data_IF_961113321192
#
_entry.id   IF_961113321192
#
_cell.length_a   1.000
_cell.length_b   1.000
_cell.length_c   1.000
_cell.angle_alpha   90.00
_cell.angle_beta   90.00
_cell.angle_gamma   90.00
#
_symmetry.space_group_name_H-M   'P 1'
#
loop_
_entity.id
_entity.type
_entity.pdbx_description
1 polymer ?
#
# COMPACT_ATOMS: atom_id res chain seq x y z
N UNK A 1 -9.63 -4.44 -12.63
CA UNK A 1 -9.13 -4.18 -13.14
C UNK A 1 -7.77 -5.02 -13.99
N UNK A 2 -7.61 -4.85 -14.64
CA UNK A 2 -6.81 -5.53 -15.04
C UNK A 2 -6.04 -5.36 -15.77
N UNK A 3 -5.17 -5.50 -16.04
CA UNK A 3 -4.03 -5.42 -16.79
C UNK A 3 -3.55 -6.54 -17.12
N UNK A 4 -2.77 -6.48 -18.93
CA UNK A 4 -2.33 -7.53 -19.48
C UNK A 4 -1.08 -7.86 -18.47
N UNK A 5 -1.62 -9.25 -18.60
CA UNK A 5 -0.24 -10.17 -17.62
C UNK A 5 1.20 -9.29 -17.69
N UNK A 6 1.89 -9.32 -19.08
CA UNK A 6 3.00 -8.44 -19.43
C UNK A 6 3.75 -6.85 -19.04
N UNK A 7 2.25 -6.35 -18.80
CA UNK A 7 2.55 -5.08 -18.25
C UNK A 7 3.26 -5.31 -17.12
N UNK A 8 4.50 -4.34 -17.24
CA UNK A 8 5.16 -4.46 -16.17
C UNK A 8 5.44 -3.61 -15.10
N UNK A 9 5.17 -3.33 -13.57
CA UNK A 9 5.31 -2.27 -13.40
C UNK A 9 6.66 -1.41 -11.96
N UNK A 10 7.15 -0.48 -12.82
CA UNK A 10 8.39 0.22 -12.41
C UNK A 10 8.21 0.49 -11.44
N UNK A 11 9.39 1.13 -10.78
CA UNK A 11 10.09 1.60 -9.80
C UNK A 11 10.25 3.41 -10.04
N UNK A 12 9.97 4.25 -9.16
CA UNK A 12 10.10 5.35 -10.05
C UNK A 12 11.23 6.27 -10.49
N UNK A 13 12.46 5.20 -10.77
CA UNK A 13 13.55 5.04 -10.78
C UNK A 13 13.50 4.42 -12.17
N UNK A 14 12.66 4.12 -12.85
CA UNK A 14 12.33 3.13 -14.03
C UNK A 14 12.24 1.66 -13.80
N UNK A 15 13.31 1.03 -12.86
CA UNK A 15 13.53 -0.14 -12.86
C UNK A 15 12.51 -0.79 -12.74
N UNK A 16 12.30 -2.20 -12.77
CA UNK A 16 11.09 -3.31 -13.11
C UNK A 16 11.21 -3.56 -11.11
N UNK A 17 10.23 -3.49 -10.89
CA UNK A 17 9.74 -4.09 -9.33
C UNK A 17 10.05 -5.45 -9.30
N UNK A 18 11.01 -6.16 -8.28
CA UNK A 18 11.15 -7.49 -9.10
C UNK A 18 9.92 -8.26 -8.24
N UNK A 19 9.47 -9.37 -9.04
CA UNK A 19 8.65 -10.22 -8.21
C UNK A 19 7.35 -9.60 -8.26
N UNK A 20 6.91 -8.57 -9.13
CA UNK A 20 5.02 -7.89 -9.17
C UNK A 20 5.27 -7.03 -10.66
N UNK A 21 4.27 -7.83 -11.31
CA UNK A 21 4.60 -7.59 -12.53
C UNK A 21 2.92 -6.68 -12.55
N UNK A 22 1.71 -7.11 -11.93
CA UNK A 22 0.71 -5.71 -11.51
C UNK A 22 0.43 -5.82 -10.14
N UNK A 23 -0.17 -4.50 -9.92
CA UNK A 23 -0.68 -4.29 -8.29
C UNK A 23 -2.02 -4.17 -8.77
N UNK A 24 -2.76 -4.56 -7.34
CA UNK A 24 -4.33 -3.81 -7.50
C UNK A 24 -4.40 -2.78 -6.28
N UNK A 25 -6.05 -2.43 -6.49
CA UNK A 25 -5.83 -0.81 -5.60
C UNK A 25 -5.97 -1.39 -3.98
N UNK A 26 -4.83 -0.96 -3.18
CA UNK A 26 -5.11 -0.89 -2.04
C UNK A 26 -6.60 -0.66 -1.45
N UNK A 27 -7.49 0.40 -2.16
CA UNK A 27 -8.54 0.62 -2.00
C UNK A 27 -9.45 0.22 -2.77
N UNK A 28 -11.21 0.28 -2.48
CA UNK A 28 -11.79 0.40 -3.97
C UNK A 28 -11.92 1.13 -4.60
N UNK A 29 -11.97 1.24 -6.04
CA UNK A 29 -12.15 2.17 -7.34
C UNK A 29 -13.11 2.38 -7.30
N UNK A 30 -13.10 3.93 -8.08
CA UNK A 30 -11.98 4.58 -8.26
C UNK A 30 -11.11 5.72 -7.29
N UNK A 31 -10.08 5.35 -7.07
CA UNK A 31 -9.24 5.76 -5.85
C UNK A 31 -9.60 7.51 -6.50
N UNK A 32 -9.19 8.22 -5.16
CA UNK A 32 -8.66 9.73 -5.33
C UNK A 32 -7.65 9.19 -4.53
N UNK A 33 -6.63 10.00 -4.91
CA UNK A 33 -4.93 10.35 -4.12
C UNK A 33 -4.66 11.37 -4.04
N UNK A 34 -3.53 11.57 -3.22
CA UNK A 34 -3.04 12.92 -3.11
C UNK A 34 -1.62 12.50 -3.13
N UNK A 35 -0.24 12.98 -3.58
CA UNK A 35 0.43 13.09 -3.72
C UNK A 35 1.77 12.79 -3.00
N UNK A 36 2.52 11.80 -3.79
CA UNK A 36 3.96 11.30 -3.60
C UNK A 36 4.58 12.31 -3.50
N UNK A 37 5.59 12.83 -2.90
CA UNK A 37 6.91 13.86 -2.50
C UNK A 37 7.45 13.91 -1.42
N UNK A 38 8.37 12.75 -1.61
CA UNK A 38 9.03 12.36 -0.50
C UNK A 38 10.21 13.60 0.19
N UNK A 39 10.45 14.21 -1.11
CA UNK A 39 11.13 15.63 -0.43
C UNK A 39 10.87 16.77 0.55
N UNK A 40 9.60 16.42 0.46
CA UNK A 40 8.96 17.71 1.41
C UNK A 40 8.32 16.56 2.38
N UNK A 41 8.39 15.29 2.68
CA UNK A 41 7.45 14.47 3.85
C UNK A 41 6.97 13.92 3.60
N UNK A 42 6.25 13.68 2.50
CA UNK A 42 5.05 13.00 2.12
C UNK A 42 5.94 11.61 1.07
N UNK A 43 6.26 10.62 1.58
CA UNK A 43 7.25 9.56 1.25
C UNK A 43 6.23 8.49 0.31
N UNK A 44 4.33 8.79 0.58
CA UNK A 44 3.18 8.31 0.48
C UNK A 44 2.61 8.52 -0.48
N UNK A 45 1.07 7.59 -1.34
CA UNK A 45 0.09 8.50 -1.45
C UNK A 45 -0.67 8.29 -0.26
N UNK A 46 -1.72 8.94 -0.20
CA UNK A 46 -3.18 9.33 0.39
C UNK A 46 -4.15 8.75 -0.33
N UNK A 47 -5.03 7.50 0.28
CA UNK A 47 -6.00 7.47 -0.94
C UNK A 47 -7.21 7.50 0.26
N UNK A 48 -8.37 8.69 -0.18
CA UNK A 48 -9.40 9.30 0.73
C UNK A 48 -10.38 7.94 0.32
N UNK A 49 -10.76 7.80 1.83
CA UNK A 49 -11.46 6.10 1.63
C UNK A 49 -12.80 6.14 2.75
N UNK A 50 -13.86 6.31 3.22
CA UNK A 50 -14.56 6.31 4.17
C UNK A 50 -14.35 5.27 5.47
N UNK A 51 -14.07 6.24 6.58
CA UNK A 51 -14.50 4.85 7.65
C UNK A 51 -14.75 3.48 7.52
N UNK A 52 -14.08 1.96 7.79
CA UNK A 52 -14.14 1.07 7.71
C UNK A 52 -14.42 0.41 6.61
N UNK A 53 -13.99 1.40 5.17
CA UNK A 53 -13.84 0.31 4.05
C UNK A 53 -12.55 -0.48 4.14
N UNK A 54 -12.87 -1.42 3.34
CA UNK A 54 -11.82 -2.74 3.39
C UNK A 54 -10.47 -2.78 2.79
N UNK A 55 -9.49 -2.77 3.17
CA UNK A 55 -7.90 -2.22 2.78
C UNK A 55 -7.12 -3.44 1.91
N UNK A 56 -7.03 -3.80 1.03
CA UNK A 56 -6.15 -4.89 0.68
C UNK A 56 -4.88 -4.77 0.23
N UNK A 57 -4.72 -6.23 0.17
CA UNK A 57 -3.39 -6.39 -0.26
C UNK A 57 -2.84 -6.03 -1.85
N UNK A 58 -1.73 -4.86 -2.25
CA UNK A 58 -1.78 -4.42 -3.45
C UNK A 58 -1.07 -6.06 -4.38
N UNK A 59 -0.39 -7.12 -3.80
CA UNK A 59 0.19 -7.87 -3.88
C UNK A 59 0.17 -8.52 -3.30
N UNK A 60 0.51 -10.41 -3.67
CA UNK A 60 0.83 -11.02 -2.82
C UNK A 60 2.63 -10.94 -1.70
N UNK A 61 2.70 -11.73 -0.50
CA UNK A 61 3.55 -11.60 0.49
C UNK A 61 3.63 -12.19 1.75
N UNK A 62 4.46 -11.88 2.48
CA UNK A 62 4.38 -11.86 3.94
C UNK A 62 4.02 -11.24 4.75
N UNK A 63 3.14 -10.94 6.09
CA UNK A 63 2.96 -9.74 6.94
C UNK A 63 4.08 -9.59 7.60
N UNK A 64 5.16 -8.77 7.55
CA UNK A 64 6.21 -8.46 8.24
C UNK A 64 6.10 -7.31 9.77
N UNK A 65 4.90 -6.72 9.97
CA UNK A 65 4.54 -6.20 10.74
C UNK A 65 3.35 -5.99 10.77
N UNK A 66 2.25 -5.61 11.75
CA UNK A 66 1.19 -6.11 11.95
C UNK A 66 1.06 -5.24 13.45
N UNK A 67 0.75 -3.64 13.52
CA UNK A 67 0.80 -3.46 14.60
C UNK A 67 0.28 -2.02 15.02
N UNK A 68 0.65 -1.16 16.20
CA UNK A 68 0.28 -0.03 16.70
C UNK A 68 1.52 1.08 16.93
N UNK A 69 1.27 2.13 16.40
CA UNK A 69 2.50 3.27 15.98
C UNK A 69 1.75 4.60 16.56
N UNK A 70 2.55 5.42 17.12
CA UNK A 70 1.51 6.20 17.60
C UNK A 70 1.31 7.28 16.52
N UNK A 71 1.68 7.59 15.38
CA UNK A 71 2.08 8.72 13.85
C UNK A 71 1.36 7.69 13.24
N UNK A 72 1.66 6.39 13.10
CA UNK A 72 1.02 5.56 12.03
C UNK A 72 -0.39 5.12 12.23
N UNK A 73 -0.63 5.05 13.58
CA UNK A 73 -2.00 4.23 13.94
C UNK A 73 -1.77 2.72 13.67
N UNK A 74 -2.86 2.11 13.55
CA UNK A 74 -2.75 0.58 13.11
C UNK A 74 -2.23 0.71 11.91
N UNK A 75 -1.35 0.05 11.62
CA UNK A 75 0.02 -0.32 10.36
C UNK A 75 -0.29 -1.77 9.96
N UNK A 76 0.49 -2.40 8.66
CA UNK A 76 0.87 -3.40 8.30
C UNK A 76 1.73 -2.97 7.43
N UNK A 77 2.69 -3.81 7.01
CA UNK A 77 4.12 -4.11 6.57
C UNK A 77 4.10 -5.54 6.06
N UNK A 78 3.76 -5.53 4.44
CA UNK A 78 3.69 -6.38 3.06
C UNK A 78 5.52 -6.58 2.68
N UNK A 79 6.40 -7.43 3.15
CA UNK A 79 7.15 -8.00 2.27
C UNK A 79 6.87 -8.91 0.44
N UNK A 80 7.11 -8.59 -0.25
CA UNK A 80 6.58 -9.02 -1.47
C UNK A 80 8.18 -9.87 -2.23
N UNK A 81 8.85 -9.94 -1.78
CA UNK A 81 9.96 -9.93 -2.30
C UNK A 81 10.90 -9.81 -3.40
N UNK A 82 12.40 -9.61 -3.37
CA UNK A 82 12.95 -8.89 -4.58
C UNK A 82 13.08 -7.04 -4.05
N UNK A 83 13.29 -6.91 -2.57
CA UNK A 83 13.29 -5.51 -2.11
C UNK A 83 11.92 -4.75 -1.87
N UNK A 84 10.97 -5.36 -2.72
CA UNK A 84 10.00 -4.89 -2.48
C UNK A 84 8.76 -4.69 -1.11
N UNK A 85 8.66 -3.53 -0.57
CA UNK A 85 7.69 -3.34 0.60
C UNK A 85 7.02 -2.69 0.42
N UNK A 86 5.47 -2.88 1.03
CA UNK A 86 4.27 -2.01 1.11
C UNK A 86 3.53 -2.03 2.31
N UNK A 87 3.21 -0.75 3.00
CA UNK A 87 2.71 -0.31 4.24
C UNK A 87 1.51 0.77 4.03
N UNK A 88 0.84 0.23 5.08
CA UNK A 88 -0.51 0.64 5.26
C UNK A 88 -0.76 1.29 6.35
N UNK A 89 -1.60 2.40 6.55
CA UNK A 89 -1.72 3.20 7.96
C UNK A 89 -2.43 3.52 8.45
N UNK A 90 -2.36 4.10 9.39
CA UNK A 90 -4.24 4.64 9.85
C UNK A 90 -4.95 4.02 9.92
N UNK A 91 -5.24 2.43 10.28
CA UNK A 91 -6.19 1.61 10.01
C UNK A 91 -7.04 1.33 11.18
N UNK A 92 -8.35 1.34 11.13
CA UNK A 92 -9.49 1.20 11.88
C UNK A 92 -9.54 -0.09 12.80
N UNK A 93 -8.72 -1.19 12.32
CA UNK A 93 -8.43 -2.42 13.03
C UNK A 93 -7.85 -3.52 11.60
N UNK A 94 -7.20 -3.96 12.00
CA UNK A 94 -6.12 -5.35 11.17
C UNK A 94 -7.05 -6.74 11.31
N UNK A 95 -6.90 -7.67 10.50
CA UNK A 95 -7.00 -8.47 10.03
C UNK A 95 -5.64 -9.75 9.85
N UNK A 96 -5.10 -9.02 9.81
CA UNK A 96 -3.88 -9.83 9.33
C UNK A 96 -2.66 -10.24 10.80
N UNK A 97 -1.84 -10.85 10.88
CA UNK A 97 -0.83 -10.60 11.86
C UNK A 97 0.73 -11.22 11.25
N UNK A 98 1.79 -10.75 11.76
CA UNK A 98 3.17 -10.88 11.55
C UNK A 98 3.81 -12.24 11.33
N UNK A 99 4.15 -12.27 9.98
CA UNK A 99 4.40 -13.98 9.74
C UNK A 99 3.22 -14.72 8.71
N UNK A 100 1.79 -14.10 8.72
CA UNK A 100 1.11 -14.44 8.11
C UNK A 100 1.70 -14.53 6.20
N UNK A 101 1.43 -15.45 5.59
CA UNK A 101 1.21 -15.20 4.16
C UNK A 101 -0.21 -14.19 3.65
N UNK A 102 0.11 -13.50 2.52
CA UNK A 102 -0.93 -12.95 2.10
C UNK A 102 -0.90 -13.45 0.38
N UNK A 103 -2.51 -13.16 -0.02
CA UNK A 103 -2.49 -13.20 -1.59
C UNK A 103 -3.13 -11.68 -2.02
N UNK A 104 -2.28 -11.32 -3.18
CA UNK A 104 -3.29 -10.12 -3.74
C UNK A 104 -4.75 -9.95 -3.89
N UNK A 105 -4.99 -9.08 -3.31
CA UNK A 105 -6.52 -8.59 -3.05
C UNK A 105 -7.07 -9.16 -1.47
N UNK A 106 -6.43 -9.89 -0.63
CA UNK A 106 -6.74 -10.34 0.23
C UNK A 106 -6.91 -8.78 1.12
N UNK A 107 -7.92 -9.18 2.01
CA UNK A 107 -8.33 -8.12 2.75
C UNK A 107 -7.41 -8.09 4.28
N UNK A 108 -6.66 -6.82 3.99
CA UNK A 108 -6.17 -6.62 5.26
C UNK A 108 -6.69 -6.00 6.67
N UNK A 109 -7.39 -5.46 6.51
CA UNK A 109 -8.27 -4.79 7.50
C UNK A 109 -9.00 -3.49 6.68
N UNK A 110 -9.21 -2.67 7.85
CA UNK A 110 -10.23 -1.65 8.01
C UNK A 110 -9.65 0.03 7.70
N UNK A 111 -9.83 0.71 6.58
CA UNK A 111 -9.41 2.12 7.06
C UNK A 111 -10.24 2.95 8.17
N UNK A 112 -9.41 3.79 8.54
CA UNK A 112 -9.76 4.03 10.02
C UNK A 112 -8.82 5.87 9.80
N UNK A 113 -8.81 6.11 11.14
CA UNK A 113 -8.49 7.69 11.40
C UNK A 113 -7.19 7.35 13.06
N UNK A 114 -6.75 6.11 12.74
CA UNK A 114 -5.98 6.07 14.07
C UNK A 114 -4.20 6.83 14.32
N UNK A 115 -3.68 7.19 14.79
CA UNK A 115 -2.45 7.75 14.82
C UNK A 115 -2.67 9.24 14.41
N UNK A 116 -1.46 9.74 13.58
CA UNK A 116 -1.53 10.96 13.61
C UNK A 116 -2.63 10.93 12.03
N UNK A 117 -3.41 11.25 12.21
CA UNK A 117 -4.57 11.25 11.19
C UNK A 117 -5.41 12.81 11.19
N UNK A 118 -6.03 13.27 10.61
CA UNK A 118 -6.79 14.39 10.52
C UNK A 118 -8.48 14.16 10.11
N UNK A 119 -8.52 12.65 9.43
CA UNK A 119 -9.81 12.60 8.95
C UNK A 119 -9.36 10.82 8.40
N UNK A 120 -10.43 9.96 8.20
CA UNK A 120 -10.64 8.87 7.44
C UNK A 120 -9.84 9.01 6.23
N UNK A 121 -8.60 7.88 5.96
CA UNK A 121 -8.00 7.91 4.53
C UNK A 121 -7.09 6.48 4.87
N UNK A 122 -6.51 6.06 3.13
CA UNK A 122 -5.60 5.16 3.66
C UNK A 122 -4.26 5.46 3.51
N UNK A 123 -3.03 5.76 4.32
CA UNK A 123 -1.55 6.52 3.75
C UNK A 123 -1.09 5.13 3.52
N UNK A 124 -0.42 5.11 2.10
CA UNK A 124 -0.15 4.00 1.73
C UNK A 124 1.39 4.00 1.10
N UNK A 125 2.66 3.60 1.45
CA UNK A 125 4.12 3.32 1.37
C UNK A 125 4.53 2.40 0.49
N UNK A 126 4.79 2.70 -0.34
CA UNK A 126 5.87 1.55 -0.95
C UNK A 126 7.75 2.21 -1.02
N UNK A 127 8.03 0.59 -0.96
CA UNK A 127 9.80 1.07 -0.68
C UNK A 127 10.70 -0.10 -1.39
N UNK A 128 11.30 0.49 -2.47
CA UNK A 128 12.31 -0.81 -2.91
C UNK A 128 13.64 -1.23 -2.40
N UNK A 129 13.86 -2.01 -2.19
CA UNK A 129 15.30 -1.62 -1.09
C UNK A 129 15.41 -0.95 -0.08
N UNK A 130 14.25 -0.49 0.39
CA UNK A 130 14.39 0.40 2.15
C UNK A 130 14.11 1.80 1.11
N UNK A 131 14.02 2.24 -0.06
CA UNK A 131 14.06 4.09 -0.70
C UNK A 131 12.61 3.72 -0.83
N UNK A 132 11.97 5.26 -0.83
CA UNK A 132 10.40 5.52 -1.65
C UNK A 132 10.32 5.18 -2.91
N UNK A 133 8.90 4.24 -3.20
CA UNK A 133 8.93 3.75 -4.53
C UNK A 133 7.74 4.95 -5.02
N UNK A 134 7.37 5.34 -6.08
CA UNK A 134 6.35 6.10 -6.21
C UNK A 134 5.60 5.33 -7.67
N UNK A 135 4.63 4.65 -7.49
CA UNK A 135 3.60 3.63 -7.98
C UNK A 135 2.26 4.60 -8.74
N UNK A 136 2.07 5.70 -8.75
CA UNK A 136 1.35 7.02 -8.95
C UNK A 136 1.93 6.41 -10.45
N UNK A 137 1.33 6.33 -11.41
CA UNK A 137 1.21 5.92 -13.12
C UNK A 137 1.93 4.89 -13.42
N UNK A 138 1.36 4.26 -12.11
CA UNK A 138 2.10 2.17 -12.79
C UNK A 138 0.43 1.74 -12.78
N UNK A 139 0.74 0.16 -12.75
CA UNK A 139 -0.47 -0.16 -12.94
C UNK A 139 -1.46 -0.07 -11.49
N UNK A 140 -0.65 0.24 -10.66
CA UNK A 140 -1.70 0.60 -8.89
C UNK A 140 -2.86 1.44 -9.38
N UNK A 141 -2.09 2.54 -10.35
CA UNK A 141 -3.33 3.39 -10.46
C UNK A 141 -4.13 3.46 -12.14
N UNK A 142 -3.55 2.08 -12.77
CA UNK A 142 -4.43 2.32 -14.04
C UNK A 142 -5.69 1.77 -14.26
N UNK A 143 -6.36 1.69 -12.81
CA UNK A 143 -8.03 0.87 -13.03
C UNK A 143 -8.78 2.01 -13.91
#
# INVERSE_FOLDING_TARGET
>A
VRRAASDQVTAADGAALSGVDLFTLPVAPPPQVSGYDPENGHPGIDFAAEEGAEVYAVAGGIVTAADYDVEKGNYVVLDHGGGLETEYQHMKSLLVSAGQSVVQGQVLGYVGSTGNSTGPHLHFEARQDGAPADLTGTALLAE
#
